data_IF_633970370381
#
_entry.id   IF_633970370381
#
_cell.length_a   1.000
_cell.length_b   1.000
_cell.length_c   1.000
_cell.angle_alpha   90.00
_cell.angle_beta   90.00
_cell.angle_gamma   90.00
#
_symmetry.space_group_name_H-M   'P 1'
#
loop_
_entity.id
_entity.type
_entity.pdbx_description
1 polymer ?
#
# COMPACT_ATOMS: atom_id res chain seq x y z
N UNK A 1 31.55 -21.45 -1.50
CA UNK A 1 30.97 -20.54 -0.64
C UNK A 1 30.28 -19.39 -0.97
N UNK A 2 30.57 -18.45 -1.24
CA UNK A 2 30.06 -17.13 -1.88
C UNK A 2 28.82 -17.02 -2.89
N UNK A 3 29.01 -18.20 -4.02
CA UNK A 3 28.03 -18.25 -5.55
C UNK A 3 26.86 -18.66 -4.11
N UNK A 4 26.75 -19.66 -3.13
CA UNK A 4 25.72 -20.32 -2.55
C UNK A 4 24.86 -19.12 -2.11
N UNK A 5 25.65 -18.48 -1.03
CA UNK A 5 25.12 -17.18 -0.83
C UNK A 5 24.17 -16.13 -1.66
N UNK A 6 24.56 -15.72 -2.94
CA UNK A 6 24.15 -14.33 -3.66
C UNK A 6 23.08 -15.52 -3.80
N UNK A 7 23.02 -16.48 -4.73
CA UNK A 7 22.10 -17.41 -5.01
C UNK A 7 20.73 -17.24 -3.85
N UNK A 8 21.10 -17.86 -2.83
CA UNK A 8 19.77 -17.54 -1.62
C UNK A 8 19.33 -16.45 -1.09
N UNK A 9 20.25 -15.31 -1.47
CA UNK A 9 20.06 -13.94 -1.47
C UNK A 9 18.95 -13.37 -2.94
N UNK A 10 19.06 -13.97 -3.56
CA UNK A 10 18.76 -13.57 -4.73
C UNK A 10 17.11 -14.55 -5.06
N UNK A 11 16.71 -15.92 -4.15
CA UNK A 11 15.40 -16.25 -4.10
C UNK A 11 15.01 -15.79 -2.80
N UNK A 12 15.56 -14.76 -1.61
CA UNK A 12 14.80 -14.25 -0.73
C UNK A 12 14.37 -12.91 -1.32
N UNK A 13 15.01 -12.22 -2.32
CA UNK A 13 14.64 -11.19 -3.15
C UNK A 13 13.45 -11.36 -3.94
N UNK A 14 12.73 -11.82 -4.64
CA UNK A 14 12.35 -13.15 -5.35
C UNK A 14 10.68 -12.76 -4.37
N UNK A 15 11.29 -13.61 -3.28
CA UNK A 15 10.15 -14.13 -2.42
C UNK A 15 9.05 -13.25 -1.76
N UNK A 16 10.22 -11.97 -1.32
CA UNK A 16 10.02 -10.55 -0.82
C UNK A 16 8.88 -9.84 -1.79
N UNK A 17 9.41 -9.65 -3.58
CA UNK A 17 8.82 -9.04 -4.65
C UNK A 17 7.63 -9.71 -4.95
N UNK A 18 7.20 -11.27 -4.97
CA UNK A 18 6.19 -11.70 -5.02
C UNK A 18 4.56 -11.59 -3.57
N UNK A 19 5.64 -11.20 -2.19
CA UNK A 19 4.86 -11.07 -1.28
C UNK A 19 4.91 -9.54 -1.28
N UNK A 20 5.26 -9.00 -1.61
CA UNK A 20 4.61 -7.22 -2.08
C UNK A 20 3.68 -6.93 -2.85
N UNK A 21 3.85 -7.60 -3.83
CA UNK A 21 2.66 -7.77 -5.05
C UNK A 21 1.32 -8.49 -4.64
N UNK A 22 1.53 -9.57 -4.35
CA UNK A 22 0.32 -10.43 -3.60
C UNK A 22 -0.46 -9.27 -2.59
N UNK A 23 0.10 -8.56 -1.59
CA UNK A 23 -0.47 -7.60 -0.57
C UNK A 23 -0.78 -6.60 -1.64
N UNK A 24 -0.06 -6.10 -2.70
CA UNK A 24 -0.76 -4.54 -3.25
C UNK A 24 -1.45 -4.93 -3.88
N UNK A 25 -1.99 -5.97 -4.41
CA UNK A 25 -3.16 -6.96 -5.60
C UNK A 25 -4.41 -6.70 -4.49
N UNK A 26 -4.44 -7.48 -3.85
CA UNK A 26 -5.53 -8.11 -2.82
C UNK A 26 -6.02 -6.71 -1.75
N UNK A 27 -4.94 -6.04 -1.44
CA UNK A 27 -5.48 -4.41 -0.89
C UNK A 27 -6.28 -4.07 -1.62
N UNK A 28 -5.81 -3.62 -2.68
CA UNK A 28 -6.50 -2.84 -3.62
C UNK A 28 -7.81 -3.28 -4.08
N UNK A 29 -7.82 -4.93 -4.42
CA UNK A 29 -9.39 -5.77 -4.73
C UNK A 29 -10.01 -5.16 -2.98
N UNK A 30 -9.41 -5.42 -1.74
CA UNK A 30 -10.22 -5.15 -1.29
C UNK A 30 -11.05 -3.75 -0.63
N UNK A 31 -9.41 -2.84 -1.03
CA UNK A 31 -10.00 -1.89 -0.95
C UNK A 31 -11.19 -1.17 -2.18
N UNK A 32 -11.34 -1.49 -2.95
CA UNK A 32 -12.45 -1.51 -4.04
C UNK A 32 -13.98 -1.83 -3.90
N UNK A 33 -13.83 -3.35 -3.05
CA UNK A 33 -15.01 -3.80 -2.48
C UNK A 33 -15.47 -3.07 -1.37
N UNK A 34 -14.99 -2.99 -0.29
CA UNK A 34 -14.81 -2.18 0.34
C UNK A 34 -15.84 -0.60 0.18
N UNK A 35 -15.31 -0.05 -0.34
CA UNK A 35 -15.54 1.55 -1.09
C UNK A 35 -16.82 1.34 -1.50
N UNK A 36 -17.10 0.29 -2.49
CA UNK A 36 -18.34 -0.07 -3.26
C UNK A 36 -19.88 -0.44 -2.13
N UNK A 37 -19.15 -0.88 -1.04
CA UNK A 37 -20.01 -1.15 0.21
C UNK A 37 -20.50 -0.61 0.92
N UNK A 38 -19.54 0.79 1.34
CA UNK A 38 -19.82 2.22 1.91
C UNK A 38 -21.22 2.67 0.82
N UNK A 39 -20.78 3.11 -0.84
CA UNK A 39 -21.42 3.48 -1.41
C UNK A 39 -22.68 2.90 -1.77
N UNK A 40 -23.08 1.70 -1.85
CA UNK A 40 -24.84 0.84 -1.77
C UNK A 40 -25.08 1.55 -0.37
N UNK A 41 -24.66 1.36 0.76
CA UNK A 41 -24.99 1.67 2.34
C UNK A 41 -25.35 3.22 2.03
N UNK A 42 -24.66 3.96 1.57
CA UNK A 42 -25.32 5.44 1.25
C UNK A 42 -26.23 5.62 0.64
N UNK A 43 -26.59 4.69 -1.14
CA UNK A 43 -27.13 5.32 -1.80
C UNK A 43 -29.03 4.68 -1.09
N UNK A 44 -28.76 3.05 -0.42
CA UNK A 44 -29.78 2.88 0.04
C UNK A 44 -30.45 4.08 1.38
N UNK A 45 -29.79 4.74 2.12
CA UNK A 45 -29.93 6.03 2.96
C UNK A 45 -30.69 7.13 2.18
N UNK A 46 -30.31 7.35 1.34
CA UNK A 46 -30.75 8.45 0.09
C UNK A 46 -32.40 7.80 -0.41
N UNK A 47 -32.30 6.67 -0.20
CA UNK A 47 -33.67 5.62 -0.52
C UNK A 47 -34.54 6.00 0.13
N UNK A 48 -34.14 5.37 1.45
CA UNK A 48 -34.82 6.56 2.78
C UNK A 48 -35.74 7.66 2.98
N UNK A 49 -34.69 8.53 2.65
CA UNK A 49 -34.59 10.41 2.98
C UNK A 49 -36.33 9.78 1.56
N UNK A 50 -36.17 9.31 0.54
CA UNK A 50 -37.55 9.67 -0.58
C UNK A 50 -38.58 9.02 0.02
N UNK A 51 -38.67 8.12 0.88
CA UNK A 51 -39.87 6.93 1.17
C UNK A 51 -40.19 8.39 2.76
N UNK A 52 -39.28 8.57 3.31
CA UNK A 52 -39.67 9.61 4.58
C UNK A 52 -40.30 11.35 3.78
N UNK A 53 -40.10 11.09 2.63
CA UNK A 53 -40.86 12.72 2.00
C UNK A 53 -42.06 12.04 1.20
N UNK A 54 -42.20 11.04 0.96
CA UNK A 54 -43.24 10.09 0.26
C UNK A 54 -44.16 10.11 1.21
N UNK A 55 -44.14 9.65 2.40
CA UNK A 55 -44.88 9.37 3.24
C UNK A 55 -45.20 11.07 4.44
N UNK A 56 -44.49 11.92 4.09
CA UNK A 56 -44.93 13.17 4.50
C UNK A 56 -45.55 13.77 3.40
N UNK A 57 -45.61 13.52 2.59
CA UNK A 57 -46.50 14.27 0.79
C UNK A 57 -48.06 13.42 1.54
N UNK A 58 -48.13 12.36 1.43
CA UNK A 58 -49.33 11.12 1.54
C UNK A 58 -50.21 12.23 2.88
N UNK A 59 -48.68 12.60 3.91
CA UNK A 59 -49.49 12.77 5.04
C UNK A 59 -50.72 14.36 4.92
N UNK A 60 -49.68 15.00 4.07
CA UNK A 60 -50.24 16.42 3.87
C UNK A 60 -51.93 16.09 3.26
N UNK A 61 -52.10 14.98 2.76
CA UNK A 61 -53.46 14.90 2.36
C UNK A 61 -54.56 14.31 3.01
N UNK A 62 -54.10 14.17 3.99
CA UNK A 62 -54.72 13.06 5.12
C UNK A 62 -55.44 14.07 5.88
N UNK A 63 -56.58 13.30 6.99
CA UNK A 63 -57.19 13.53 8.23
C UNK A 63 -56.34 14.12 9.41
N UNK A 64 -56.62 15.18 10.29
CA UNK A 64 -55.42 15.25 10.96
C UNK A 64 -55.16 13.91 12.27
N UNK A 65 -55.61 13.44 12.53
CA UNK A 65 -55.22 12.24 13.19
C UNK A 65 -54.35 11.13 12.63
N UNK A 66 -54.82 10.96 11.18
CA UNK A 66 -54.07 9.77 10.53
C UNK A 66 -52.69 10.71 9.49
N UNK A 67 -52.66 12.25 9.52
CA UNK A 67 -51.53 13.21 9.00
C UNK A 67 -50.94 12.98 10.29
N UNK A 68 -50.76 12.95 11.98
CA UNK A 68 -50.34 13.39 12.58
C UNK A 68 -49.61 11.53 13.07
N UNK A 69 -49.86 10.85 12.87
CA UNK A 69 -49.87 9.44 12.83
C UNK A 69 -48.48 9.34 11.76
N UNK A 70 -48.66 9.55 10.49
CA UNK A 70 -48.22 9.42 9.06
C UNK A 70 -46.44 10.14 9.66
N UNK A 71 -46.65 11.33 10.13
CA UNK A 71 -45.65 12.11 10.53
C UNK A 71 -44.60 11.95 11.40
N UNK A 72 -45.24 11.11 12.52
CA UNK A 72 -44.88 10.33 13.80
C UNK A 72 -43.61 9.07 12.94
N UNK A 73 -44.75 8.58 12.50
CA UNK A 73 -43.83 7.20 11.57
C UNK A 73 -42.53 7.93 10.68
N UNK A 74 -42.54 8.68 10.02
CA UNK A 74 -41.82 9.40 9.15
C UNK A 74 -40.38 9.74 10.17
N UNK A 75 -40.65 10.35 10.93
CA UNK A 75 -39.92 10.97 11.93
C UNK A 75 -38.95 10.09 12.59
N UNK A 76 -39.96 8.84 13.11
CA UNK A 76 -39.29 7.43 13.38
C UNK A 76 -37.84 6.62 12.67
N UNK A 77 -38.60 6.61 11.33
CA UNK A 77 -38.46 6.00 10.27
C UNK A 77 -36.89 7.27 9.76
N UNK A 78 -36.54 8.76 9.49
CA UNK A 78 -35.78 9.48 9.89
C UNK A 78 -34.51 9.37 10.42
N UNK A 79 -35.02 8.80 12.26
CA UNK A 79 -33.71 8.64 13.01
C UNK A 79 -32.95 7.37 12.47
N UNK A 80 -33.82 6.18 12.34
CA UNK A 80 -33.09 5.12 12.07
C UNK A 80 -32.49 5.46 10.82
N UNK A 81 -32.59 6.61 9.68
CA UNK A 81 -31.46 6.68 8.95
C UNK A 81 -30.31 7.60 9.19
N UNK A 82 -30.59 8.32 10.62
CA UNK A 82 -29.36 8.93 11.37
C UNK A 82 -28.13 7.88 11.49
N UNK A 83 -28.52 6.91 12.20
CA UNK A 83 -28.05 5.66 12.67
C UNK A 83 -26.79 5.47 11.33
N UNK A 84 -27.78 5.26 10.27
CA UNK A 84 -26.93 4.66 9.20
C UNK A 84 -26.36 5.14 7.98
N UNK A 85 -26.32 6.63 8.46
CA UNK A 85 -25.39 7.52 8.37
C UNK A 85 -24.45 7.51 8.94
N UNK A 86 -24.58 8.04 10.07
CA UNK A 86 -23.48 7.26 10.93
C UNK A 86 -22.41 5.91 11.04
N UNK A 87 -23.07 5.06 10.65
CA UNK A 87 -22.26 3.45 10.00
C UNK A 87 -21.42 3.97 8.71
N UNK A 88 -22.61 4.76 7.43
CA UNK A 88 -21.65 5.12 6.21
C UNK A 88 -20.22 6.29 6.29
N UNK A 89 -20.22 6.69 7.46
CA UNK A 89 -19.26 7.25 8.09
C UNK A 89 -18.44 6.70 8.65
N UNK A 90 -18.58 6.17 9.52
CA UNK A 90 -17.57 4.96 10.26
C UNK A 90 -17.30 4.31 9.65
N UNK A 91 -17.54 3.53 7.99
CA UNK A 91 -17.13 2.41 7.71
C UNK A 91 -16.27 3.08 6.70
N UNK A 92 -16.26 4.04 5.80
CA UNK A 92 -15.21 5.15 5.56
C UNK A 92 -14.29 5.32 6.03
N UNK A 93 -14.42 5.94 6.96
CA UNK A 93 -13.27 6.71 8.33
C UNK A 93 -12.37 4.99 8.65
N UNK A 94 -12.50 4.42 9.04
CA UNK A 94 -12.15 2.86 9.90
C UNK A 94 -12.30 1.84 9.53
N UNK A 95 -12.62 1.90 8.13
CA UNK A 95 -12.14 0.29 7.06
C UNK A 95 -11.67 0.97 5.54
N UNK A 96 -12.03 1.61 5.71
CA UNK A 96 -11.87 2.51 3.82
C UNK A 96 -10.70 3.01 4.02
N UNK A 97 -10.78 4.23 4.74
CA UNK A 97 -9.25 5.40 5.02
C UNK A 97 -8.34 4.26 5.18
N UNK A 98 -8.22 3.39 6.02
CA UNK A 98 -7.10 2.35 6.50
C UNK A 98 -6.46 1.86 5.43
N UNK A 99 -7.44 1.40 4.53
CA UNK A 99 -7.07 0.12 3.25
C UNK A 99 -6.44 1.01 2.68
N UNK A 100 -6.84 2.65 2.35
CA UNK A 100 -5.87 3.56 1.23
C UNK A 100 -4.72 3.58 1.79
N UNK A 101 -4.69 4.20 2.94
CA UNK A 101 -3.32 4.15 3.59
C UNK A 101 -2.26 3.29 3.69
N UNK A 102 -2.77 1.76 3.88
CA UNK A 102 -2.34 1.02 3.34
C UNK A 102 -1.21 0.68 1.82
N UNK A 103 -2.72 0.79 0.97
CA UNK A 103 -2.63 0.53 -0.20
C UNK A 103 -1.11 1.71 -0.61
N UNK A 104 -1.29 3.02 -0.14
CA UNK A 104 -0.12 4.24 -0.43
C UNK A 104 1.36 3.34 0.15
N UNK A 105 1.24 3.13 1.47
CA UNK A 105 2.43 2.41 2.15
C UNK A 105 3.12 1.35 1.19
N UNK A 106 2.23 0.17 0.83
CA UNK A 106 2.80 -0.98 -0.33
C UNK A 106 3.21 -0.61 -1.31
N UNK A 107 2.50 0.61 -2.21
CA UNK A 107 3.02 0.94 -3.26
C UNK A 107 4.44 1.22 -3.70
N UNK A 108 4.78 2.65 -2.31
CA UNK A 108 6.31 2.93 -2.03
C UNK A 108 6.78 1.89 -1.48
N UNK A 109 6.59 1.03 -0.86
CA UNK A 109 7.53 -0.18 -0.49
C UNK A 109 7.98 -1.03 -1.76
N UNK A 110 7.10 -1.38 -2.79
CA UNK A 110 7.39 -2.18 -3.92
C UNK A 110 8.17 -1.03 -5.43
N UNK A 111 7.88 0.46 -4.89
CA UNK A 111 9.27 1.19 -5.89
C UNK A 111 10.73 1.42 -5.51
N UNK A 112 10.39 1.47 -3.59
CA UNK A 112 11.70 1.11 -3.21
C UNK A 112 12.73 -0.11 -3.32
N UNK A 113 11.82 -1.03 -3.39
CA UNK A 113 12.28 -2.71 -3.73
C UNK A 113 12.98 -3.07 -5.17
N UNK A 114 11.97 -2.17 -6.02
CA UNK A 114 12.32 -2.13 -7.65
C UNK A 114 13.81 -1.15 -7.45
N UNK A 115 14.03 0.13 -6.60
CA UNK A 115 15.27 0.67 -6.95
C UNK A 115 16.29 0.03 -6.59
N UNK A 116 16.14 -0.43 -5.10
CA UNK A 116 17.27 -1.19 -4.56
C UNK A 116 17.65 -2.24 -5.67
N UNK A 117 16.65 -3.67 -6.38
CA UNK A 117 16.89 -4.21 -7.35
C UNK A 117 17.65 -4.07 -8.69
N UNK A 118 17.61 -2.60 -8.82
CA UNK A 118 18.14 -1.49 -10.01
C UNK A 118 19.68 -1.32 -9.79
N UNK A 119 19.68 -0.43 -8.56
CA UNK A 119 21.06 -0.91 -8.23
C UNK A 119 21.81 -1.76 -7.90
N UNK A 120 21.50 -2.92 -7.41
CA UNK A 120 21.86 -4.08 -7.26
C UNK A 120 22.67 -4.99 -8.46
N UNK A 121 21.52 -4.62 -9.37
CA UNK A 121 21.93 -5.45 -10.60
C UNK A 121 22.81 -4.28 -11.63
N UNK A 122 22.92 -2.97 -11.45
CA UNK A 122 24.41 -2.09 -11.25
C UNK A 122 25.70 -2.25 -11.40
N UNK A 123 25.53 -2.10 -9.74
CA UNK A 123 26.72 -3.22 -9.01
C UNK A 123 27.07 -4.40 -9.53
N UNK A 124 26.38 -5.50 -9.77
CA UNK A 124 27.17 -6.73 -10.49
C UNK A 124 27.24 -6.66 -11.66
N UNK A 125 26.81 -5.41 -12.49
CA UNK A 125 27.26 -4.93 -14.07
C UNK A 125 28.83 -4.65 -13.78
N UNK A 126 29.10 -3.29 -12.96
CA UNK A 126 30.06 -3.19 -13.12
C UNK A 126 31.68 -3.95 -12.33
N UNK A 127 30.85 -4.71 -11.23
CA UNK A 127 31.68 -5.87 -11.02
C UNK A 127 32.23 -7.00 -11.94
N UNK A 128 30.94 -7.43 -12.54
CA UNK A 128 31.74 -8.38 -13.95
C UNK A 128 32.28 -7.89 -14.65
N UNK A 129 32.56 -6.88 -15.26
CA UNK A 129 33.18 -5.85 -15.85
C UNK A 129 34.42 -5.54 -15.19
N UNK A 130 34.52 -4.76 -14.17
CA UNK A 130 36.18 -5.28 -13.33
C UNK A 130 36.98 -6.22 -13.32
N UNK A 131 36.28 -7.41 -13.14
CA UNK A 131 36.63 -9.23 -12.92
C UNK A 131 37.60 -9.23 -14.48
N UNK A 132 36.07 -8.64 -15.54
CA UNK A 132 36.68 -9.07 -16.67
C UNK A 132 38.21 -7.96 -17.35
N UNK A 133 38.14 -7.02 -16.95
CA UNK A 133 39.25 -6.19 -17.09
C UNK A 133 40.61 -6.81 -16.20
N UNK A 134 40.15 -6.93 -15.20
CA UNK A 134 41.64 -7.67 -13.92
C UNK A 134 42.20 -9.32 -14.94
N UNK A 135 41.19 -9.71 -15.70
CA UNK A 135 41.68 -10.88 -15.90
C UNK A 135 42.53 -10.20 -17.34
N UNK A 136 41.72 -9.64 -18.30
CA UNK A 136 42.84 -8.74 -19.85
C UNK A 136 43.96 -8.47 -19.46
N UNK A 137 44.13 -7.79 -18.17
CA UNK A 137 45.25 -7.12 -17.67
C UNK A 137 46.28 -7.84 -16.29
N UNK A 138 46.52 -8.70 -16.49
CA UNK A 138 47.58 -9.21 -15.41
C UNK A 138 48.81 -8.23 -14.74
N UNK A 139 49.60 -7.66 -15.39
CA UNK A 139 50.54 -6.43 -15.27
C UNK A 139 49.59 -5.76 -13.88
N UNK A 140 48.33 -5.21 -14.17
CA UNK A 140 48.22 -4.23 -13.00
C UNK A 140 47.91 -4.81 -11.70
N UNK A 141 47.96 -6.38 -11.59
CA UNK A 141 47.77 -6.70 -10.56
C UNK A 141 49.08 -6.83 -8.91
N UNK A 142 50.18 -6.44 -10.29
CA UNK A 142 51.27 -6.11 -9.11
C UNK A 142 51.53 -4.63 -8.58
N UNK A 143 50.73 -3.45 -9.28
CA UNK A 143 50.66 -2.22 -9.04
C UNK A 143 49.57 -1.89 -8.02
N UNK A 144 48.47 -2.61 -8.19
CA UNK A 144 47.12 -2.62 -7.03
C UNK A 144 47.28 -3.43 -5.58
N UNK A 145 48.18 -4.34 -5.71
CA UNK A 145 48.73 -5.11 -4.23
C UNK A 145 50.10 -4.19 -3.88
N UNK A 146 51.15 -3.32 -4.36
CA UNK A 146 51.71 -2.52 -3.79
C UNK A 146 51.15 -1.79 -3.61
N UNK A 147 50.14 -0.71 -3.92
CA UNK A 147 49.59 0.26 -3.28
C UNK A 147 48.20 -0.39 -2.20
N UNK A 148 47.90 -1.44 -2.01
CA UNK A 148 47.60 -1.80 -0.87
C UNK A 148 48.67 -1.82 0.55
N UNK A 149 49.61 -2.58 0.29
CA UNK A 149 50.65 -2.68 0.96
C UNK A 149 51.72 -1.18 1.37
N UNK A 150 51.56 0.05 0.45
CA UNK A 150 51.93 0.57 0.62
C UNK A 150 51.14 1.64 1.56
N UNK A 151 49.47 1.35 1.25
CA UNK A 151 48.45 2.32 2.13
C UNK A 151 48.82 1.28 3.37
N UNK A 152 48.56 0.15 3.61
CA UNK A 152 49.11 -0.89 5.12
C UNK A 152 50.08 -0.49 5.96
N UNK A 153 51.43 -0.03 5.30
CA UNK A 153 52.51 0.27 5.85
C UNK A 153 52.28 1.67 6.31
N UNK A 154 52.13 2.92 5.36
CA UNK A 154 51.68 3.83 6.18
C UNK A 154 50.69 4.25 7.45
N UNK A 155 49.68 3.10 7.38
CA UNK A 155 49.29 3.45 8.62
C UNK A 155 49.62 2.52 9.97
N UNK A 156 50.78 2.02 9.54
CA UNK A 156 51.03 0.93 10.64
C UNK A 156 52.24 1.96 11.27
N UNK A 157 53.12 3.17 10.31
CA UNK A 157 53.49 4.42 10.61
C UNK A 157 53.42 5.20 11.64
N UNK A 158 52.06 5.81 11.44
CA UNK A 158 51.31 6.64 11.41
C UNK A 158 50.59 6.00 13.41
N UNK A 159 50.87 4.90 13.50
CA UNK A 159 50.44 4.29 14.70
C UNK A 159 51.44 4.06 15.79
N UNK A 160 52.48 4.30 15.56
CA UNK A 160 54.28 4.04 16.41
C UNK A 160 54.37 5.26 17.15
#
# INVERSE_FOLDING_TARGET
MLRRSLESRDAQTRQLQDAVSNVEKHFGELCQIFAAYVRKTARLRDKADLLVNEINAYAATETPNLKHGLKNFADEFAKLQDYRQAEVERLEAKVVEPLKTYGTIVKMKREDLKATLTAKNREAKQLTQLERTRQRNPSDRHVIVSFKFEKKFLIYLIKR
#
